data_IF_056140256187
#
_entry.id   IF_056140256187
#
_cell.length_a   1.000
_cell.length_b   1.000
_cell.length_c   1.000
_cell.angle_alpha   90.00
_cell.angle_beta   90.00
_cell.angle_gamma   90.00
#
_symmetry.space_group_name_H-M   'P 1'
#
loop_
_entity.id
_entity.type
_entity.pdbx_description
1 polymer ?
#
# COMPACT_ATOMS: atom_id res chain seq x y z
N UNK A 1 8.79 -4.65 5.39
CA UNK A 1 8.92 -3.72 4.28
C UNK A 1 9.35 -2.23 4.81
N UNK A 2 9.48 -1.55 4.13
CA UNK A 2 9.62 0.02 4.75
C UNK A 2 8.88 0.81 3.46
N UNK A 3 7.51 1.67 4.19
CA UNK A 3 6.85 2.27 2.92
C UNK A 3 7.06 3.07 1.92
N UNK A 4 8.26 4.00 2.46
CA UNK A 4 8.74 5.31 2.03
C UNK A 4 9.99 4.80 1.07
N UNK A 5 10.22 3.58 0.78
CA UNK A 5 11.43 3.25 0.26
C UNK A 5 10.85 2.53 -1.19
N UNK A 6 9.28 1.71 -0.83
CA UNK A 6 8.35 1.02 -1.61
C UNK A 6 7.97 2.39 -2.63
N UNK A 7 7.78 3.52 -1.86
CA UNK A 7 6.72 4.08 -2.69
C UNK A 7 7.57 5.11 -3.51
N UNK A 8 8.91 5.64 -3.16
CA UNK A 8 10.12 6.60 -3.96
C UNK A 8 10.36 5.33 -5.20
N UNK A 9 10.64 4.28 -4.83
CA UNK A 9 11.22 3.27 -6.23
C UNK A 9 10.12 2.98 -7.43
N UNK A 10 9.10 2.59 -6.50
CA UNK A 10 7.89 2.23 -7.27
C UNK A 10 7.07 3.03 -8.02
N UNK A 11 7.03 4.33 -7.30
CA UNK A 11 5.68 5.62 -8.13
C UNK A 11 7.07 6.41 -8.37
N UNK A 12 7.49 6.96 -7.33
CA UNK A 12 8.38 8.72 -7.60
C UNK A 12 9.18 8.87 -8.72
N UNK A 13 10.09 7.82 -8.74
CA UNK A 13 11.68 7.33 -9.36
C UNK A 13 10.92 7.05 -10.89
N UNK A 14 9.77 6.61 -11.31
CA UNK A 14 9.47 5.53 -12.11
C UNK A 14 8.72 6.68 -12.99
N UNK A 15 7.87 7.77 -12.33
CA UNK A 15 7.32 8.34 -12.83
C UNK A 15 7.73 9.86 -13.30
N UNK A 16 7.33 10.57 -14.68
CA UNK A 16 8.05 11.84 -14.85
C UNK A 16 6.77 12.87 -14.39
N UNK A 17 6.48 13.08 -13.35
CA UNK A 17 5.14 13.53 -13.33
C UNK A 17 5.96 15.45 -13.86
N UNK A 18 4.90 15.98 -14.48
CA UNK A 18 4.91 17.38 -14.83
C UNK A 18 4.11 18.50 -14.35
N UNK A 19 3.38 18.28 -13.21
CA UNK A 19 3.01 19.25 -11.99
C UNK A 19 3.01 18.36 -10.33
N UNK A 20 3.08 19.46 -9.45
CA UNK A 20 2.60 18.90 -7.97
C UNK A 20 1.44 18.31 -8.32
N UNK A 21 0.13 18.96 -9.24
CA UNK A 21 -0.95 18.09 -9.15
C UNK A 21 -1.19 16.51 -9.76
N UNK A 22 -0.28 16.18 -10.34
CA UNK A 22 -0.01 14.88 -11.02
C UNK A 22 0.69 14.20 -10.53
N UNK A 23 1.72 14.52 -9.21
CA UNK A 23 2.39 13.85 -8.19
C UNK A 23 1.16 13.55 -7.09
N UNK A 24 0.86 14.32 -6.90
CA UNK A 24 -0.46 14.04 -6.05
C UNK A 24 -1.47 12.89 -6.44
N UNK A 25 -1.48 13.17 -7.37
CA UNK A 25 -2.14 11.82 -7.59
C UNK A 25 -1.93 10.47 -7.81
N UNK A 26 -0.63 10.33 -8.24
CA UNK A 26 -0.17 9.22 -8.57
C UNK A 26 0.41 8.55 -7.22
N UNK A 27 0.85 9.61 -5.76
CA UNK A 27 1.05 8.81 -4.68
C UNK A 27 -0.13 8.32 -4.34
N UNK A 28 -1.51 9.57 -4.46
CA UNK A 28 -2.72 8.78 -3.41
C UNK A 28 -2.80 7.41 -4.45
N UNK A 29 -3.01 7.38 -5.75
CA UNK A 29 -3.10 5.86 -6.08
C UNK A 29 -2.19 5.08 -5.51
N UNK A 30 -0.95 4.82 -5.46
CA UNK A 30 0.09 3.78 -4.98
C UNK A 30 -0.24 3.59 -3.37
N UNK A 31 -0.58 4.97 -2.98
CA UNK A 31 -0.92 4.43 -1.56
C UNK A 31 -2.22 3.61 -0.91
N UNK A 32 -3.37 3.97 -2.08
CA UNK A 32 -4.45 3.02 -2.08
C UNK A 32 -3.87 1.46 -2.67
N UNK A 33 -3.16 1.04 -3.89
CA UNK A 33 -2.77 0.28 -4.50
C UNK A 33 -1.78 -0.71 -3.20
N UNK A 34 -1.05 0.31 -2.69
CA UNK A 34 -0.11 -0.26 -1.12
C UNK A 34 -1.23 -1.07 -0.14
N UNK A 35 -1.88 0.01 0.17
CA UNK A 35 -3.20 -0.35 1.66
C UNK A 35 -3.83 -1.28 0.73
N UNK A 36 -4.76 -1.74 0.07
CA UNK A 36 -5.46 -2.75 -0.24
C UNK A 36 -5.39 -3.60 -1.41
N UNK A 37 -4.14 -3.87 -1.88
CA UNK A 37 -4.16 -4.53 -2.99
C UNK A 37 -2.71 -5.54 -3.23
N UNK A 38 -1.63 -4.90 -2.66
CA UNK A 38 -0.16 -5.63 -2.28
C UNK A 38 -0.54 -6.13 -0.73
N UNK A 39 -0.15 -7.39 -1.03
CA UNK A 39 -0.18 -8.29 0.25
C UNK A 39 1.09 -8.22 0.92
N UNK A 40 1.69 -7.96 2.12
CA UNK A 40 3.17 -7.41 2.81
C UNK A 40 3.33 -9.02 3.74
N UNK A 41 4.39 -9.68 3.31
CA UNK A 41 5.32 -10.58 4.19
C UNK A 41 5.16 -10.42 5.60
N UNK A 42 5.56 -9.30 5.93
CA UNK A 42 5.71 -8.82 7.74
C UNK A 42 3.62 -8.93 7.91
N UNK A 43 3.33 -9.03 7.04
CA UNK A 43 1.55 -8.92 7.61
C UNK A 43 0.96 -10.43 7.17
N UNK A 44 2.01 -11.40 7.11
CA UNK A 44 1.51 -12.76 7.10
C UNK A 44 0.77 -12.56 5.72
N UNK A 45 0.97 -11.82 4.37
CA UNK A 45 0.53 -11.74 3.31
C UNK A 45 -1.10 -11.04 3.45
N UNK A 46 -0.80 -10.33 4.24
CA UNK A 46 -2.66 -9.46 4.32
C UNK A 46 -1.99 -8.27 3.82
N UNK A 47 -3.18 -7.47 3.62
CA UNK A 47 -2.85 -6.05 2.96
C UNK A 47 -3.17 -5.21 4.17
N UNK A 48 -2.28 -4.11 4.45
CA UNK A 48 -2.51 -2.57 5.15
C UNK A 48 -3.54 -2.39 5.70
N UNK A 49 -4.81 -2.60 4.96
CA UNK A 49 -6.27 -2.27 5.01
C UNK A 49 -6.37 -3.36 5.77
N UNK A 50 -6.43 -4.47 5.39
CA UNK A 50 -6.78 -6.23 6.38
C UNK A 50 -7.13 -6.24 7.17
N UNK A 51 -5.41 -5.88 7.92
CA UNK A 51 -4.76 -5.74 8.85
C UNK A 51 -5.30 -4.94 9.80
N UNK A 52 -5.51 -3.00 9.44
CA UNK A 52 -6.18 -2.21 10.04
C UNK A 52 -7.90 -2.26 10.66
N UNK A 53 -8.45 -2.74 9.49
CA UNK A 53 -9.87 -3.12 9.73
C UNK A 53 -9.98 -4.51 10.48
N UNK A 54 -8.96 -5.33 10.61
CA UNK A 54 -9.38 -6.16 11.99
C UNK A 54 -10.14 -7.32 11.39
N UNK A 55 -9.77 -7.57 9.64
CA UNK A 55 -10.70 -8.53 9.00
C UNK A 55 -9.92 -9.90 8.71
N UNK A 56 -8.52 -9.82 9.25
CA UNK A 56 -7.74 -11.10 8.99
C UNK A 56 -8.18 -11.47 10.57
N UNK A 57 -8.15 -10.53 11.68
CA UNK A 57 -7.96 -11.37 13.13
C UNK A 57 -9.40 -11.98 13.13
N UNK A 58 -10.71 -11.51 12.42
CA UNK A 58 -11.80 -12.64 12.99
C UNK A 58 -11.70 -13.22 11.71
N UNK A 59 -11.11 -13.93 10.75
CA UNK A 59 -10.82 -14.86 10.05
C UNK A 59 -10.46 -16.39 10.59
N UNK A 60 -8.90 -15.74 11.78
CA UNK A 60 -8.68 -16.53 12.60
C UNK A 60 -8.92 -17.35 13.23
N UNK A 61 -10.40 -16.64 14.22
CA UNK A 61 -11.30 -16.66 15.85
C UNK A 61 -12.40 -17.09 15.22
N UNK A 62 -12.12 -17.31 13.81
CA UNK A 62 -13.72 -18.06 13.09
C UNK A 62 -13.55 -19.93 13.23
N UNK A 63 -12.41 -20.61 13.23
CA UNK A 63 -12.28 -21.76 13.63
C UNK A 63 -12.48 -22.46 15.01
#
# INVERSE_FOLDING_TARGET
ERFWRSLKYNEIYLNDYNSPRETRNGISSYIHLHNHYLPHQSLQKYTPAAVYNREVVLLSTSE
#
